data_IF_500313687721
#
_entry.id   IF_500313687721
#
_cell.length_a   1.000
_cell.length_b   1.000
_cell.length_c   1.000
_cell.angle_alpha   90.00
_cell.angle_beta   90.00
_cell.angle_gamma   90.00
#
_symmetry.space_group_name_H-M   'P 1'
#
loop_
_entity.id
_entity.type
_entity.pdbx_description
1 polymer ?
#
# COMPACT_ATOMS: atom_id res chain seq x y z
N UNK A 1 -7.11 -5.77 -13.00
CA UNK A 1 -6.66 -4.86 -14.44
C UNK A 1 -6.05 -5.07 -15.31
N UNK A 2 -6.15 -4.34 -16.68
CA UNK A 2 -5.40 -4.77 -17.47
C UNK A 2 -3.85 -4.66 -17.88
N UNK A 3 -3.01 -4.24 -16.64
CA UNK A 3 -1.80 -3.91 -16.34
C UNK A 3 -0.80 -5.19 -15.16
N UNK A 4 -1.77 -5.97 -14.80
CA UNK A 4 -0.89 -6.89 -14.10
C UNK A 4 0.38 -7.59 -14.05
N UNK A 5 0.95 -7.55 -15.51
CA UNK A 5 1.89 -8.27 -15.34
C UNK A 5 2.81 -6.85 -15.45
N UNK A 6 2.68 -6.13 -15.84
CA UNK A 6 3.51 -5.32 -15.35
C UNK A 6 3.80 -4.62 -13.76
N UNK A 7 2.36 -4.59 -13.35
CA UNK A 7 2.58 -4.10 -11.62
C UNK A 7 3.55 -5.22 -11.14
N UNK A 8 3.40 -6.76 -11.33
CA UNK A 8 3.92 -7.48 -10.64
C UNK A 8 5.83 -7.57 -11.40
N UNK A 9 6.13 -7.43 -12.46
CA UNK A 9 7.44 -6.85 -13.13
C UNK A 9 7.71 -5.58 -11.61
N UNK A 10 7.19 -4.57 -11.02
CA UNK A 10 7.36 -3.60 -10.65
C UNK A 10 7.53 -3.84 -9.48
N UNK A 11 6.56 -4.61 -8.53
CA UNK A 11 6.90 -5.30 -7.22
C UNK A 11 8.11 -6.05 -7.23
N UNK A 12 8.19 -7.06 -8.07
CA UNK A 12 9.44 -7.49 -7.82
C UNK A 12 10.62 -7.13 -7.93
N UNK A 13 11.10 -6.37 -8.78
CA UNK A 13 12.16 -5.31 -8.89
C UNK A 13 12.00 -4.51 -7.71
N UNK A 14 10.68 -4.15 -7.12
CA UNK A 14 11.33 -3.54 -5.48
C UNK A 14 11.15 -4.22 -4.50
N UNK A 15 10.39 -5.45 -4.49
CA UNK A 15 11.07 -6.33 -3.24
C UNK A 15 13.00 -7.11 -3.63
N UNK A 16 13.47 -6.84 -4.47
CA UNK A 16 14.74 -7.34 -4.59
C UNK A 16 15.98 -6.17 -4.40
N UNK A 17 15.07 -5.28 -4.65
CA UNK A 17 16.26 -3.74 -3.99
C UNK A 17 15.93 -3.80 -2.46
N UNK A 18 14.66 -3.87 -1.74
CA UNK A 18 14.20 -4.12 -0.60
C UNK A 18 15.17 -5.08 0.14
N UNK A 19 15.59 -6.25 -0.02
CA UNK A 19 15.89 -7.42 0.25
C UNK A 19 17.37 -6.88 0.10
N UNK A 20 18.31 -6.57 -0.86
CA UNK A 20 19.60 -6.15 -0.95
C UNK A 20 20.20 -5.59 0.34
N UNK A 21 19.32 -4.12 0.40
CA UNK A 21 19.04 -2.92 1.42
C UNK A 21 20.21 -2.15 0.53
N UNK A 22 20.94 -1.17 1.35
CA UNK A 22 21.82 -0.29 1.01
C UNK A 22 23.03 -0.75 0.72
N UNK A 23 24.28 0.03 0.77
CA UNK A 23 25.61 -0.29 0.32
C UNK A 23 26.38 -1.59 1.37
N UNK A 24 26.13 -1.09 3.20
CA UNK A 24 25.90 -2.14 3.87
C UNK A 24 25.14 -3.56 4.16
N UNK A 25 23.89 -3.56 2.92
CA UNK A 25 23.18 -4.71 3.55
C UNK A 25 22.27 -4.21 4.37
N UNK A 26 22.24 -3.39 5.28
CA UNK A 26 21.11 -2.97 6.18
C UNK A 26 19.73 -2.41 5.35
N UNK A 27 18.31 -2.71 5.86
CA UNK A 27 17.32 -2.66 5.35
C UNK A 27 17.14 -1.32 5.36
N UNK A 28 16.32 -1.01 4.13
CA UNK A 28 15.68 0.35 3.84
C UNK A 28 14.70 0.68 4.82
N UNK A 29 14.90 1.78 5.62
CA UNK A 29 13.84 2.84 6.92
C UNK A 29 12.66 3.17 5.91
N UNK A 30 12.64 3.32 4.77
CA UNK A 30 11.91 4.13 4.07
C UNK A 30 12.28 3.86 2.00
N UNK A 31 11.13 3.58 1.43
CA UNK A 31 9.58 3.98 1.74
C UNK A 31 9.08 2.43 2.63
N UNK A 32 8.30 3.28 3.10
CA UNK A 32 7.15 1.99 4.27
C UNK A 32 6.22 1.10 3.25
N UNK A 33 6.16 0.48 2.36
CA UNK A 33 5.07 -0.11 1.45
C UNK A 33 4.12 -0.49 2.19
N UNK A 34 2.97 -0.63 1.85
CA UNK A 34 1.58 -1.06 2.45
C UNK A 34 0.92 -1.74 0.92
N UNK A 35 0.71 -3.03 1.30
CA UNK A 35 0.02 -4.08 0.67
C UNK A 35 -1.28 -4.14 0.46
N UNK A 36 -2.18 -3.83 0.19
CA UNK A 36 -4.00 -3.99 0.31
C UNK A 36 -4.02 -5.26 0.31
N UNK A 37 -4.64 -6.25 1.45
CA UNK A 37 -4.91 -7.36 1.51
C UNK A 37 -6.75 -7.24 1.33
N UNK A 38 -7.11 -8.11 0.27
CA UNK A 38 -9.03 -7.95 0.40
C UNK A 38 -9.58 -9.51 -0.15
N UNK A 39 -10.54 -9.87 -0.26
CA UNK A 39 -11.05 -11.08 -0.50
C UNK A 39 -10.45 -11.52 -1.26
N UNK A 40 -9.99 -10.73 -2.62
CA UNK A 40 -9.41 -11.56 -3.87
C UNK A 40 -8.35 -11.53 -3.72
N UNK A 41 -7.93 -10.97 -2.82
CA UNK A 41 -6.13 -11.42 -3.00
C UNK A 41 -5.30 -12.76 -2.89
N UNK A 42 -4.71 -12.75 -3.89
CA UNK A 42 -4.25 -14.23 -4.47
C UNK A 42 -2.83 -14.57 -3.90
N UNK A 43 -2.98 -15.53 -2.49
CA UNK A 43 -2.18 -15.78 -1.51
C UNK A 43 -0.93 -17.12 -2.22
N UNK A 44 -1.41 -17.78 -2.91
CA UNK A 44 -1.19 -18.56 -4.05
C UNK A 44 0.14 -18.04 -5.09
N UNK A 45 -0.15 -16.81 -5.40
CA UNK A 45 0.95 -16.22 -6.46
C UNK A 45 1.97 -16.11 -6.40
N UNK A 46 2.91 -16.95 -7.04
CA UNK A 46 4.45 -16.69 -7.08
C UNK A 46 4.89 -15.64 -7.18
N UNK A 47 4.85 -14.44 -8.04
CA UNK A 47 5.09 -13.12 -7.72
C UNK A 47 5.00 -12.52 -6.28
N UNK A 48 4.49 -13.16 -5.45
CA UNK A 48 4.19 -12.76 -3.55
C UNK A 48 5.67 -13.36 -3.19
N UNK A 49 6.48 -13.95 -3.60
CA UNK A 49 7.44 -15.49 -2.73
C UNK A 49 8.33 -14.02 -1.78
N UNK A 50 8.88 -13.35 -3.05
CA UNK A 50 9.44 -12.35 -2.26
C UNK A 50 9.36 -11.15 -1.45
N UNK A 51 8.01 -10.78 -1.47
CA UNK A 51 6.88 -9.99 -0.60
C UNK A 51 7.09 -10.62 0.89
N UNK A 52 6.77 -12.33 0.80
CA UNK A 52 6.70 -13.25 1.75
C UNK A 52 8.51 -13.05 2.77
N UNK A 53 9.25 -13.56 2.00
CA UNK A 53 10.57 -13.26 2.21
C UNK A 53 11.18 -12.03 2.67
N UNK A 54 10.75 -10.51 2.61
CA UNK A 54 11.14 -9.42 3.14
C UNK A 54 10.30 -9.14 4.36
N UNK A 55 9.10 -9.79 4.50
CA UNK A 55 7.99 -9.41 5.80
C UNK A 55 8.99 -10.30 7.00
N UNK A 56 9.11 -11.69 6.60
CA UNK A 56 9.87 -12.97 7.30
C UNK A 56 11.22 -12.32 7.39
N UNK A 57 11.95 -11.91 7.03
CA UNK A 57 13.22 -11.21 6.89
C UNK A 57 13.56 -9.98 7.79
N UNK A 58 12.60 -9.16 7.73
CA UNK A 58 12.52 -7.24 8.40
C UNK A 58 11.34 -7.02 8.82
N UNK A 59 10.26 -7.75 8.95
CA UNK A 59 9.08 -7.28 9.34
C UNK A 59 8.15 -6.04 8.78
N UNK A 60 8.92 -6.00 7.42
CA UNK A 60 8.93 -4.77 6.18
C UNK A 60 7.91 -6.24 5.37
N UNK A 61 6.38 -5.30 4.46
CA UNK A 61 5.60 -4.07 4.48
C UNK A 61 4.58 -4.41 5.50
N UNK A 62 3.87 -3.14 5.55
CA UNK A 62 3.01 -3.08 5.91
C UNK A 62 1.72 -3.72 5.24
N UNK A 63 0.92 -4.31 5.70
CA UNK A 63 -0.24 -4.89 5.35
C UNK A 63 -1.70 -4.12 5.72
N UNK A 64 -2.71 -3.76 4.67
CA UNK A 64 -3.89 -3.06 5.00
C UNK A 64 -5.02 -4.09 4.62
N UNK A 65 -5.54 -4.66 5.87
CA UNK A 65 -6.53 -5.22 5.91
C UNK A 65 -8.24 -4.90 5.65
N UNK A 66 -8.76 -5.47 4.52
CA UNK A 66 -10.03 -5.02 3.96
C UNK A 66 -10.30 -6.27 4.05
N UNK A 67 -10.49 -7.75 4.18
CA UNK A 67 -11.20 -8.99 4.42
C UNK A 67 -12.12 -8.75 5.37
N UNK A 68 -11.96 -8.41 6.72
CA UNK A 68 -12.78 -8.33 7.82
C UNK A 68 -13.54 -6.58 7.98
N UNK A 69 -13.47 -5.76 7.02
CA UNK A 69 -13.93 -4.31 6.62
C UNK A 69 -14.77 -4.15 6.04
N UNK A 70 -16.05 -3.00 6.09
CA UNK A 70 -17.28 -3.38 5.20
C UNK A 70 -16.26 -2.23 3.86
N UNK A 71 -14.85 -1.76 3.90
CA UNK A 71 -14.46 -0.95 2.62
C UNK A 71 -13.76 -1.77 1.60
N UNK A 72 -13.33 -0.98 0.77
CA UNK A 72 -12.98 -1.48 -0.49
C UNK A 72 -12.14 -0.72 -0.32
N UNK A 73 -10.66 -1.35 -0.99
CA UNK A 73 -9.49 -0.45 -1.45
C UNK A 73 -9.47 0.47 -1.85
N UNK A 74 -10.08 0.79 -2.64
CA UNK A 74 -10.91 2.20 -3.39
C UNK A 74 -11.15 3.01 -2.22
N UNK A 75 -12.09 2.91 -1.30
CA UNK A 75 -12.54 3.75 -0.36
C UNK A 75 -11.50 4.87 1.13
N UNK A 76 -10.60 4.09 0.52
CA UNK A 76 -9.05 4.74 2.23
C UNK A 76 -8.03 4.71 1.29
N UNK A 77 -7.30 5.90 1.54
CA UNK A 77 -5.72 6.42 1.26
C UNK A 77 -5.30 6.25 2.58
N UNK A 78 -3.95 5.56 2.57
CA UNK A 78 -3.02 5.71 3.69
C UNK A 78 -2.00 6.55 3.84
N UNK A 79 -1.99 7.79 4.91
CA UNK A 79 -1.74 8.83 4.56
C UNK A 79 -0.62 8.63 6.19
N UNK A 80 0.36 8.04 5.61
CA UNK A 80 1.92 7.60 6.57
C UNK A 80 1.03 6.50 7.37
N UNK A 81 1.60 6.57 8.67
CA UNK A 81 1.97 5.56 9.34
C UNK A 81 0.71 5.08 9.99
N UNK A 82 -0.76 5.49 10.89
CA UNK A 82 -1.78 5.15 10.85
C UNK A 82 -2.96 5.78 10.49
N UNK A 83 -2.61 6.78 9.82
CA UNK A 83 -3.57 7.53 9.66
C UNK A 83 -3.81 7.50 7.99
N UNK A 84 -5.98 6.81 7.95
CA UNK A 84 -6.35 6.85 6.68
C UNK A 84 -7.65 7.63 6.53
N UNK A 85 -7.34 8.50 5.00
CA UNK A 85 -8.40 9.33 4.73
C UNK A 85 -9.61 8.27 4.10
N UNK A 86 -11.00 8.47 4.76
CA UNK A 86 -12.19 7.82 4.09
C UNK A 86 -12.41 8.76 2.75
N UNK A 87 -12.32 8.49 1.77
CA UNK A 87 -12.71 9.11 0.49
C UNK A 87 -14.19 9.02 0.50
N UNK A 88 -14.82 8.05 0.83
CA UNK A 88 -16.67 7.92 1.12
C UNK A 88 -16.78 9.85 1.97
N UNK A 89 -16.26 10.27 2.83
CA UNK A 89 -16.99 11.56 3.34
C UNK A 89 -15.70 12.51 2.75
N UNK A 90 -15.17 12.51 1.71
CA UNK A 90 -14.79 13.80 1.25
C UNK A 90 -15.73 14.39 0.14
N UNK A 91 -16.95 14.30 0.14
CA UNK A 91 -17.58 14.24 -0.81
C UNK A 91 -17.94 16.22 -0.85
N UNK A 92 -17.48 16.95 0.66
CA UNK A 92 -17.94 18.09 0.74
C UNK A 92 -16.88 19.52 0.48
N UNK A 93 -15.21 19.03 0.11
CA UNK A 93 -14.74 20.10 -0.27
C UNK A 93 -14.23 20.97 -1.03
N UNK A 94 -14.60 20.74 -2.51
CA UNK A 94 -14.44 21.24 -3.32
C UNK A 94 -15.65 20.75 -4.46
N UNK A 95 -16.35 22.13 -4.83
CA UNK A 95 -17.85 21.34 -5.55
C UNK A 95 -17.62 21.36 -6.84
N UNK A 96 -16.53 20.72 -7.54
CA UNK A 96 -16.31 20.15 -9.00
C UNK A 96 -16.84 18.70 -9.13
N UNK A 97 -17.44 18.62 -10.40
CA UNK A 97 -17.33 17.18 -10.58
C UNK A 97 -16.60 15.98 -10.46
N UNK A 98 -15.09 16.81 -10.11
CA UNK A 98 -13.85 15.81 -10.60
C UNK A 98 -12.57 15.54 -9.21
N UNK A 99 -13.73 16.25 -7.81
CA UNK A 99 -13.14 16.53 -6.74
C UNK A 99 -12.23 15.71 -5.95
N UNK A 100 -10.99 15.96 -6.23
CA UNK A 100 -9.81 15.25 -6.37
C UNK A 100 -9.18 14.74 -4.74
N UNK A 101 -9.85 13.24 -4.29
CA UNK A 101 -9.37 13.31 -3.16
C UNK A 101 -7.70 13.20 -3.17
N UNK A 102 -6.89 13.29 -3.86
CA UNK A 102 -5.20 13.67 -4.27
C UNK A 102 -5.04 14.86 -3.70
N UNK A 103 -3.94 15.18 -3.04
CA UNK A 103 -3.56 16.23 -2.20
C UNK A 103 -4.76 16.87 -1.21
N UNK A 104 -5.11 15.89 -0.66
CA UNK A 104 -5.91 15.91 0.59
C UNK A 104 -5.02 15.52 2.30
N UNK A 105 -4.92 15.98 3.38
CA UNK A 105 -4.35 15.62 4.05
C UNK A 105 -4.98 16.38 5.86
N UNK A 106 -4.29 15.35 6.68
CA UNK A 106 -4.79 15.92 8.03
C UNK A 106 -4.42 17.15 8.30
N UNK A 107 -5.23 18.07 9.09
CA UNK A 107 -4.74 19.51 9.72
C UNK A 107 -3.69 18.77 10.97
N UNK A 108 -4.21 18.34 11.90
CA UNK A 108 -3.13 17.50 12.59
C UNK A 108 -4.24 16.19 13.59
N UNK A 109 -3.70 15.62 14.63
CA UNK A 109 -3.89 14.95 15.49
C UNK A 109 -4.29 15.62 17.19
N UNK A 110 -4.82 15.06 17.61
CA UNK A 110 -5.23 15.90 18.91
C UNK A 110 -4.97 14.32 19.93
#
# INVERSE_FOLDING_TARGET
>A
GDCQDEMKMINKAFYEIMLEGDAEGAPFPYPIPTYNIHKEFDWEDESNELLWEMAGKYGIPYFANYINSDMNPEDARSMCCRLRLDKRELVKRNGGLFGSGEKTGSIGVV
#
